data_IF_841105045462
#
_entry.id   IF_841105045462
#
_cell.length_a   1.000
_cell.length_b   1.000
_cell.length_c   1.000
_cell.angle_alpha   90.00
_cell.angle_beta   90.00
_cell.angle_gamma   90.00
#
_symmetry.space_group_name_H-M   'P 1'
#
loop_
_entity.id
_entity.type
_entity.pdbx_description
1 polymer ?
#
# COMPACT_ATOMS: atom_id res chain seq x y z
N UNK A 1 16.76 -31.85 11.06
CA UNK A 1 15.34 -30.88 10.05
C UNK A 1 15.69 -29.63 10.24
N UNK A 2 15.60 -28.88 9.29
CA UNK A 2 16.13 -27.36 8.76
C UNK A 2 14.23 -26.79 9.24
N UNK A 3 14.04 -25.85 9.74
CA UNK A 3 12.51 -25.50 9.69
C UNK A 3 12.41 -24.80 7.98
N UNK A 4 11.72 -25.29 7.60
CA UNK A 4 11.12 -24.46 6.05
C UNK A 4 10.70 -22.86 6.62
N UNK A 5 11.58 -22.28 6.31
CA UNK A 5 11.50 -20.74 5.82
C UNK A 5 10.01 -21.06 5.23
N UNK A 6 8.76 -20.17 5.51
CA UNK A 6 7.74 -19.89 4.73
C UNK A 6 7.88 -18.89 4.15
N UNK A 7 8.82 -18.37 3.24
CA UNK A 7 8.95 -17.53 2.56
C UNK A 7 7.75 -17.60 1.43
N UNK A 8 6.32 -16.31 1.91
CA UNK A 8 5.38 -16.11 0.45
C UNK A 8 5.12 -14.60 1.22
N UNK A 9 6.21 -13.79 1.89
CA UNK A 9 5.95 -12.49 2.06
C UNK A 9 5.75 -11.27 1.18
N UNK A 10 4.72 -11.68 0.86
CA UNK A 10 4.35 -10.88 -0.69
C UNK A 10 3.14 -9.94 -0.24
N UNK A 11 3.02 -8.83 -0.71
CA UNK A 11 1.15 -8.40 -0.35
C UNK A 11 0.76 -8.15 -1.44
N UNK A 12 -0.17 -8.30 -1.61
CA UNK A 12 -1.24 -7.45 -3.09
C UNK A 12 -2.23 -7.10 -2.40
N UNK A 13 -2.43 -5.57 -2.99
CA UNK A 13 -3.20 -4.34 -2.64
C UNK A 13 -3.74 -3.45 -3.77
N UNK A 14 -4.60 -3.19 -3.91
CA UNK A 14 -5.47 -2.33 -4.91
C UNK A 14 -5.58 -0.43 -4.66
N UNK A 15 -5.32 -0.75 -2.98
CA UNK A 15 -5.50 0.55 -2.42
C UNK A 15 -4.15 1.38 -2.96
N UNK A 16 -4.60 2.74 -3.70
CA UNK A 16 -3.85 3.26 -3.82
C UNK A 16 -2.82 4.12 -2.80
N UNK A 17 -3.29 4.01 -1.76
CA UNK A 17 -2.76 4.91 -0.43
C UNK A 17 -1.83 4.14 -0.14
N UNK A 18 -2.42 3.15 0.35
CA UNK A 18 -1.58 2.07 1.05
C UNK A 18 -0.45 1.63 0.22
N UNK A 19 -0.67 1.30 -1.05
CA UNK A 19 0.57 1.27 -2.07
C UNK A 19 1.85 2.05 -2.38
N UNK A 20 1.35 3.61 -1.82
CA UNK A 20 2.27 5.04 -2.02
C UNK A 20 2.61 4.62 -0.68
N UNK A 21 2.38 4.25 0.75
CA UNK A 21 2.64 4.13 1.73
C UNK A 21 3.83 2.93 2.08
N UNK A 22 3.42 1.77 1.38
CA UNK A 22 4.26 0.95 1.19
C UNK A 22 6.07 1.57 0.86
N UNK A 23 5.48 1.87 -0.44
CA UNK A 23 6.34 2.44 -1.63
C UNK A 23 7.59 3.44 -0.76
N UNK A 24 6.82 4.31 0.35
CA UNK A 24 7.59 5.17 0.86
C UNK A 24 8.60 4.88 2.13
N UNK A 25 7.63 3.71 2.68
CA UNK A 25 8.66 2.88 3.51
C UNK A 25 9.98 1.91 3.15
N UNK A 26 9.99 1.76 2.02
CA UNK A 26 10.83 1.16 0.95
C UNK A 26 10.47 -0.27 0.92
N UNK A 27 9.15 -0.26 0.78
CA UNK A 27 9.26 -1.86 0.12
C UNK A 27 9.18 -1.91 -0.96
N UNK A 28 10.12 -3.43 -1.72
CA UNK A 28 9.91 -3.85 -2.78
C UNK A 28 8.73 -3.87 -3.74
N UNK A 29 8.47 -2.87 -4.50
CA UNK A 29 7.20 -3.26 -5.46
C UNK A 29 7.77 -4.40 -6.57
N UNK A 30 7.05 -5.68 -6.61
CA UNK A 30 7.58 -6.77 -7.21
C UNK A 30 6.86 -6.99 -8.89
N UNK A 31 5.47 -6.21 -8.70
CA UNK A 31 4.52 -6.19 -9.43
C UNK A 31 3.68 -5.44 -9.79
N UNK A 32 3.18 -5.31 -10.74
CA UNK A 32 1.52 -3.98 -11.25
C UNK A 32 1.20 -4.47 -11.97
N UNK A 33 -0.32 -4.55 -11.61
CA UNK A 33 -1.11 -4.95 -12.97
C UNK A 33 -2.15 -4.06 -13.24
N UNK A 34 -2.75 -3.62 -14.41
CA UNK A 34 -4.10 -2.61 -14.53
C UNK A 34 -4.56 -4.07 -15.41
N UNK A 35 -5.99 -3.92 -14.75
CA UNK A 35 -6.99 -4.49 -15.78
C UNK A 35 -8.10 -3.84 -15.85
N UNK A 36 -8.62 -3.07 -16.79
CA UNK A 36 -9.21 -2.38 -17.09
C UNK A 36 -9.24 -1.03 -15.96
N UNK A 37 -10.18 -0.91 -15.12
CA UNK A 37 -10.39 0.68 -14.39
C UNK A 37 -9.53 -0.16 -13.05
N UNK A 38 -8.97 -1.33 -12.85
CA UNK A 38 -8.79 -1.73 -11.53
C UNK A 38 -6.85 -1.86 -11.73
N UNK A 39 -5.96 -1.35 -10.77
CA UNK A 39 -4.89 -1.11 -10.26
C UNK A 39 -4.60 -2.02 -9.55
N UNK A 40 -3.48 -3.11 -9.34
CA UNK A 40 -3.15 -4.14 -8.65
C UNK A 40 -1.99 -3.62 -8.18
N UNK A 41 -1.38 -3.95 -7.17
CA UNK A 41 0.42 -3.57 -6.73
C UNK A 41 0.70 -4.46 -5.74
N UNK A 42 1.41 -5.38 -6.23
CA UNK A 42 2.18 -6.70 -5.02
C UNK A 42 3.73 -6.27 -4.69
N UNK A 43 3.81 -5.94 -3.25
CA UNK A 43 5.13 -5.54 -2.97
C UNK A 43 5.59 -7.10 -1.97
N UNK A 44 6.96 -6.98 -1.93
CA UNK A 44 7.58 -8.00 -0.98
C UNK A 44 7.64 -7.21 0.60
N UNK A 45 7.41 -8.30 1.66
CA UNK A 45 7.27 -7.13 2.78
C UNK A 45 7.68 -8.73 4.04
N UNK A 46 8.93 -8.04 4.64
CA UNK A 46 9.26 -8.85 5.57
C UNK A 46 8.25 -8.96 7.10
N UNK A 47 6.83 -8.47 6.75
CA UNK A 47 6.66 -7.69 8.12
C UNK A 47 4.75 -8.62 8.14
N UNK A 48 4.20 -9.01 9.11
CA UNK A 48 3.29 -9.14 9.14
C UNK A 48 2.26 -8.05 8.50
N UNK A 49 1.37 -8.52 7.61
CA UNK A 49 0.75 -7.67 6.47
C UNK A 49 -0.20 -6.81 7.26
N UNK A 50 -0.87 -7.41 8.55
CA UNK A 50 -1.88 -6.75 9.52
C UNK A 50 -1.22 -5.82 10.40
N UNK A 51 -0.26 -5.94 10.79
CA UNK A 51 0.45 -4.71 11.67
C UNK A 51 0.80 -3.55 10.60
N UNK A 52 1.31 -3.70 9.34
CA UNK A 52 1.73 -3.04 8.48
C UNK A 52 -0.14 -1.58 7.85
N UNK A 53 -0.82 -2.89 8.03
CA UNK A 53 -1.93 -1.76 7.54
C UNK A 53 -2.61 -0.98 8.58
N UNK A 54 -2.22 -1.52 10.25
CA UNK A 54 -2.18 -0.89 11.63
C UNK A 54 -1.53 0.31 12.01
N UNK A 55 0.05 0.46 11.03
CA UNK A 55 1.02 1.25 10.91
C UNK A 55 0.52 1.95 10.27
N UNK A 56 -0.11 1.83 8.58
CA UNK A 56 -0.81 2.32 7.76
C UNK A 56 -1.59 3.52 8.51
N UNK A 57 -3.24 3.03 8.58
CA UNK A 57 -3.83 3.61 9.19
C UNK A 57 -4.03 4.57 10.79
N UNK A 58 -2.67 4.27 11.56
CA UNK A 58 -2.28 5.68 12.25
C UNK A 58 -1.18 6.33 11.63
N UNK A 59 -0.58 5.94 10.48
CA UNK A 59 0.44 6.83 10.40
C UNK A 59 -0.01 8.52 9.71
N UNK A 60 0.92 9.90 10.05
CA UNK A 60 0.65 10.66 9.58
C UNK A 60 0.33 10.61 7.84
N UNK A 61 0.71 10.24 7.12
CA UNK A 61 0.71 9.75 5.76
C UNK A 61 -0.76 9.62 5.36
N UNK A 62 -1.50 8.64 6.27
CA UNK A 62 -3.05 8.77 5.56
C UNK A 62 -3.66 10.09 5.95
N UNK A 63 -3.54 10.49 7.33
CA UNK A 63 -4.06 12.08 7.31
C UNK A 63 -3.51 13.02 6.40
N UNK A 64 -2.50 12.88 5.74
CA UNK A 64 -1.86 14.34 4.64
C UNK A 64 -2.77 13.85 3.67
N UNK A 65 -2.64 12.66 2.98
CA UNK A 65 -3.22 12.10 1.85
C UNK A 65 -4.76 12.36 1.47
N UNK A 66 -5.39 12.02 2.92
CA UNK A 66 -6.85 12.31 3.08
C UNK A 66 -7.19 13.72 2.99
N UNK A 67 -6.35 14.64 3.54
CA UNK A 67 -6.28 15.96 3.18
C UNK A 67 -6.41 16.59 1.85
N UNK A 68 -5.09 16.24 1.41
CA UNK A 68 -4.74 16.88 0.17
C UNK A 68 -6.13 15.90 -0.84
N UNK A 69 -6.39 15.39 -0.90
CA UNK A 69 -7.53 14.82 -1.45
C UNK A 69 -8.83 15.15 -1.40
N UNK A 70 -9.48 15.58 -0.19
CA UNK A 70 -10.18 16.50 0.15
C UNK A 70 -9.76 18.06 -0.37
N UNK A 71 -8.63 18.64 -0.55
CA UNK A 71 -8.18 20.06 -1.32
C UNK A 71 -8.24 19.92 -3.08
N UNK A 72 -7.96 18.54 -3.60
CA UNK A 72 -8.06 18.35 -4.60
C UNK A 72 -9.55 18.07 -5.06
N UNK A 73 -10.84 17.49 -4.58
CA UNK A 73 -12.25 17.52 -4.94
C UNK A 73 -12.57 18.71 -4.63
N UNK A 74 -12.45 19.75 -3.55
CA UNK A 74 -13.19 21.43 -3.79
C UNK A 74 -12.40 21.80 -5.15
N UNK A 75 -11.33 21.70 -5.60
CA UNK A 75 -11.08 22.39 -6.66
C UNK A 75 -11.36 21.81 -8.59
N UNK A 76 -11.85 20.46 -8.07
CA UNK A 76 -12.14 19.56 -9.48
C UNK A 76 -13.61 19.64 -9.61
N UNK A 77 -14.45 20.27 -8.86
CA UNK A 77 -15.87 20.77 -9.03
C UNK A 77 -15.63 21.16 -10.34
N UNK A 78 -16.03 20.89 -11.62
CA UNK A 78 -16.89 21.28 -12.71
C UNK A 78 -18.07 21.23 -12.85
#
# INVERSE_FOLDING_TARGET
MKPDKIKNNHITTDDLAFSAYLKMKGYLLIKSDQKKSKSTFTFEVDEDVSQLKVEFINSEFVKFYNEMRNLKKMISVK
#
